data_IF_226057766692
#
_entry.id   IF_226057766692
#
_cell.length_a   1.000
_cell.length_b   1.000
_cell.length_c   1.000
_cell.angle_alpha   90.00
_cell.angle_beta   90.00
_cell.angle_gamma   90.00
#
_symmetry.space_group_name_H-M   'P 1'
#
loop_
_entity.id
_entity.type
_entity.pdbx_description
1 polymer ?
#
# COMPACT_ATOMS: atom_id res chain seq x y z
N UNK A 1 -21.79 0.62 -26.09
CA UNK A 1 -21.15 1.77 -25.31
C UNK A 1 -19.79 0.71 -24.59
N UNK A 2 -18.88 1.32 -23.85
CA UNK A 2 -17.74 0.39 -24.09
C UNK A 2 -18.15 -0.72 -22.76
N UNK A 3 -17.72 -2.30 -23.25
CA UNK A 3 -17.91 -3.20 -22.65
C UNK A 3 -16.41 -2.72 -21.70
N UNK A 4 -15.98 -2.05 -20.63
CA UNK A 4 -14.66 -2.48 -19.90
C UNK A 4 -15.21 -3.61 -18.78
N UNK A 5 -15.70 -4.55 -19.05
CA UNK A 5 -15.36 -5.86 -18.12
C UNK A 5 -14.05 -5.83 -18.07
N UNK A 6 -13.49 -5.27 -17.78
CA UNK A 6 -12.29 -4.80 -17.16
C UNK A 6 -12.37 -5.79 -15.20
N UNK A 7 -12.96 -6.99 -15.21
CA UNK A 7 -12.78 -7.85 -13.68
C UNK A 7 -11.50 -7.90 -13.54
N UNK A 8 -11.50 -6.51 -12.92
CA UNK A 8 -9.92 -6.59 -11.60
C UNK A 8 -10.17 -7.57 -10.91
N UNK A 9 -9.11 -7.93 -11.25
CA UNK A 9 -8.76 -9.07 -9.91
C UNK A 9 -8.06 -8.84 -8.54
N UNK A 10 -8.80 -8.00 -7.83
CA UNK A 10 -8.11 -7.39 -6.93
C UNK A 10 -7.64 -9.04 -6.11
N UNK A 11 -6.23 -8.56 -5.81
CA UNK A 11 -5.58 -10.06 -4.80
C UNK A 11 -5.82 -10.21 -3.57
N UNK A 12 -5.91 -11.23 -3.18
CA UNK A 12 -6.31 -11.57 -1.83
C UNK A 12 -5.24 -10.85 -0.97
N UNK A 13 -4.20 -10.79 -1.14
CA UNK A 13 -3.25 -9.47 -0.50
C UNK A 13 -4.11 -8.18 0.14
N UNK A 14 -4.71 -8.24 -0.70
CA UNK A 14 -5.41 -6.62 -0.94
C UNK A 14 -7.11 -6.98 -0.37
N UNK A 15 -7.72 -8.00 -0.72
CA UNK A 15 -9.31 -8.46 -0.04
C UNK A 15 -8.69 -8.43 1.46
N UNK A 16 -7.60 -9.29 2.22
CA UNK A 16 -7.28 -9.10 3.66
C UNK A 16 -7.02 -8.09 4.03
N UNK A 17 -6.98 -7.04 3.54
CA UNK A 17 -7.03 -5.87 4.34
C UNK A 17 -8.49 -5.27 4.33
N UNK A 18 -9.36 -5.76 3.94
CA UNK A 18 -11.16 -5.23 3.64
C UNK A 18 -11.32 -6.49 4.24
N UNK A 19 -11.29 -7.68 4.58
CA UNK A 19 -11.57 -9.01 5.08
C UNK A 19 -11.26 -8.88 7.25
N UNK A 20 -12.44 -9.68 7.43
CA UNK A 20 -12.26 -9.87 9.03
C UNK A 20 -11.31 -10.79 9.59
N UNK A 21 -10.95 -11.11 10.01
CA UNK A 21 -10.38 -12.87 10.67
C UNK A 21 -11.09 -13.57 10.63
N UNK A 22 -12.39 -13.40 10.15
CA UNK A 22 -13.43 -14.78 9.84
C UNK A 22 -13.35 -14.60 8.25
N UNK A 23 -12.62 -14.12 7.38
CA UNK A 23 -12.36 -13.95 5.98
C UNK A 23 -13.73 -13.46 5.15
N UNK A 24 -14.60 -12.95 5.81
CA UNK A 24 -15.32 -11.81 5.49
C UNK A 24 -15.20 -10.52 5.04
N UNK A 25 -15.99 -10.04 4.04
CA UNK A 25 -15.76 -8.25 3.60
C UNK A 25 -16.81 -7.40 4.08
N UNK A 26 -15.84 -6.48 5.29
CA UNK A 26 -16.50 -5.59 5.70
C UNK A 26 -16.98 -4.64 4.85
N UNK A 27 -16.47 -4.56 3.87
CA UNK A 27 -17.68 -3.83 2.49
C UNK A 27 -17.77 -4.59 1.46
N UNK A 28 -18.49 -4.18 0.19
CA UNK A 28 -18.76 -4.55 -1.05
C UNK A 28 -18.14 -4.89 -2.13
N UNK A 29 -17.73 -5.92 -2.27
CA UNK A 29 -16.79 -6.28 -3.58
C UNK A 29 -16.70 -5.40 -4.09
N UNK A 30 -17.13 -4.52 -4.92
CA UNK A 30 -17.19 -3.21 -5.70
C UNK A 30 -16.60 -2.45 -4.99
N UNK A 31 -16.89 -1.61 -3.62
CA UNK A 31 -15.90 -0.90 -3.42
C UNK A 31 -14.12 -1.13 -2.61
N UNK A 32 -14.41 -2.45 -2.77
CA UNK A 32 -12.72 -2.87 -2.60
C UNK A 32 -12.23 -2.86 -3.34
N UNK A 33 -12.88 -3.14 -4.81
CA UNK A 33 -12.13 -3.11 -6.15
C UNK A 33 -11.92 -1.73 -6.68
N UNK A 34 -12.90 -0.55 -6.75
CA UNK A 34 -12.51 0.64 -6.46
C UNK A 34 -11.29 1.18 -5.63
N UNK A 35 -11.47 0.53 -4.63
CA UNK A 35 -9.92 1.09 -3.71
C UNK A 35 -8.91 0.32 -3.96
N UNK A 36 -8.89 -0.70 -4.52
CA UNK A 36 -7.66 -1.62 -5.23
C UNK A 36 -7.28 -0.69 -6.32
N UNK A 37 -8.25 -0.21 -7.11
CA UNK A 37 -7.96 0.51 -8.59
C UNK A 37 -7.11 1.68 -8.16
N UNK A 38 -7.76 2.50 -7.11
CA UNK A 38 -6.46 3.65 -7.08
C UNK A 38 -5.55 3.42 -6.10
N UNK A 39 -5.68 2.22 -5.41
CA UNK A 39 -4.46 1.87 -4.90
C UNK A 39 -2.72 1.64 -5.88
N UNK A 40 -3.38 0.41 -6.51
CA UNK A 40 -2.65 0.08 -8.05
C UNK A 40 -2.19 1.69 -8.78
N UNK A 41 -3.37 1.99 -9.57
CA UNK A 41 -2.74 3.76 -10.24
C UNK A 41 -1.90 4.42 -9.55
N UNK A 42 -2.26 4.49 -8.35
CA UNK A 42 -1.13 5.42 -7.29
C UNK A 42 0.42 4.53 -7.13
N UNK A 43 0.08 3.64 -6.59
CA UNK A 43 1.70 3.05 -6.85
C UNK A 43 2.48 2.53 -8.29
N UNK A 44 1.97 2.83 -9.13
CA UNK A 44 2.60 2.79 -10.45
C UNK A 44 2.50 4.51 -10.56
N UNK A 45 2.49 5.20 -10.32
CA UNK A 45 2.75 6.40 -10.32
C UNK A 45 3.66 6.92 -9.12
N UNK A 46 3.79 6.07 -8.25
CA UNK A 46 5.24 6.52 -7.56
C UNK A 46 6.24 5.73 -7.93
N UNK A 47 5.92 5.18 -8.88
CA UNK A 47 7.11 4.68 -9.42
C UNK A 47 8.01 5.31 -9.85
N UNK A 48 7.88 6.01 -10.74
CA UNK A 48 7.96 7.40 -11.42
C UNK A 48 8.72 8.04 -10.59
N UNK A 49 8.18 8.68 -9.55
CA UNK A 49 8.34 9.74 -8.32
C UNK A 49 9.89 9.31 -7.68
N UNK A 50 9.44 7.84 -7.16
CA UNK A 50 10.55 6.98 -6.16
C UNK A 50 11.89 7.18 -7.13
N UNK A 51 11.70 6.66 -8.32
CA UNK A 51 12.84 7.17 -9.11
C UNK A 51 13.54 8.37 -9.59
N UNK A 52 12.66 9.36 -9.52
CA UNK A 52 13.11 10.84 -9.77
C UNK A 52 13.60 11.29 -8.12
N UNK A 53 13.13 10.70 -6.84
CA UNK A 53 13.47 11.39 -5.58
C UNK A 53 14.99 10.54 -5.43
N UNK A 54 14.54 9.33 -6.27
CA UNK A 54 16.00 8.39 -5.99
C UNK A 54 17.27 9.03 -6.46
N UNK A 55 17.03 9.85 -7.80
CA UNK A 55 18.24 9.85 -8.20
C UNK A 55 19.10 11.58 -7.73
N UNK A 56 17.36 12.18 -7.15
CA UNK A 56 17.43 13.35 -7.18
C UNK A 56 18.08 14.31 -5.59
N UNK A 57 17.45 13.36 -4.53
CA UNK A 57 17.01 13.84 -3.67
C UNK A 57 17.61 12.47 -2.10
N UNK A 58 17.43 11.54 -2.22
CA UNK A 58 18.03 10.06 -1.73
C UNK A 58 18.89 8.97 -1.63
N UNK A 59 19.68 8.97 -0.82
CA UNK A 59 20.74 8.71 -1.03
C UNK A 59 20.81 6.66 -0.99
N UNK A 60 19.63 6.20 -0.61
CA UNK A 60 18.98 4.87 -0.34
C UNK A 60 17.58 4.53 -1.10
N UNK A 61 17.21 3.76 -1.46
CA UNK A 61 15.61 2.83 -1.99
C UNK A 61 15.06 2.88 -0.40
N UNK A 62 15.51 2.70 0.36
CA UNK A 62 15.08 2.65 2.27
C UNK A 62 13.95 3.78 2.51
N UNK A 63 14.78 5.16 2.09
CA UNK A 63 14.77 6.49 2.79
C UNK A 63 13.57 6.72 1.42
N UNK A 64 13.70 6.68 0.14
CA UNK A 64 12.47 7.27 -0.76
C UNK A 64 11.03 6.44 -0.24
N UNK A 65 11.17 5.09 0.41
CA UNK A 65 9.99 4.03 0.64
C UNK A 65 9.76 5.00 1.58
N UNK A 66 10.47 5.18 2.62
CA UNK A 66 9.88 5.97 3.64
C UNK A 66 9.36 7.16 3.80
N UNK A 67 9.59 7.72 2.59
CA UNK A 67 9.41 9.24 2.48
C UNK A 67 8.20 9.22 2.03
N UNK A 68 7.71 8.37 1.35
CA UNK A 68 6.43 7.66 0.33
C UNK A 68 5.69 7.29 1.38
N UNK A 69 5.84 6.76 2.18
CA UNK A 69 5.16 6.23 2.88
C UNK A 69 4.59 7.48 3.99
N UNK A 70 5.32 8.15 4.17
CA UNK A 70 5.18 9.00 5.56
C UNK A 70 3.86 10.14 4.34
N UNK A 71 4.24 10.59 3.71
CA UNK A 71 3.29 10.84 2.50
C UNK A 71 1.83 10.53 2.67
N UNK A 72 1.82 9.02 2.68
CA UNK A 72 0.93 8.44 2.09
C UNK A 72 -0.15 8.42 4.05
N UNK A 73 1.04 7.89 4.94
CA UNK A 73 -0.20 8.15 6.35
C UNK A 73 -0.61 9.57 6.85
N UNK A 74 -0.35 10.70 5.93
CA UNK A 74 -0.68 12.06 6.37
C UNK A 74 -2.03 12.27 5.87
N UNK A 75 -3.04 12.70 7.15
CA UNK A 75 -3.94 12.67 7.16
C UNK A 75 -5.08 13.48 5.80
N UNK A 76 -3.95 14.39 5.32
CA UNK A 76 -4.28 14.87 3.93
C UNK A 76 -4.32 13.84 2.57
N UNK A 77 -3.94 12.48 2.66
CA UNK A 77 -3.70 11.89 1.90
C UNK A 77 -5.38 10.65 1.42
N UNK A 78 -6.20 10.74 1.99
CA UNK A 78 -7.38 10.18 2.82
C UNK A 78 -7.19 8.55 2.11
N UNK A 79 -5.73 8.00 2.57
CA UNK A 79 -5.53 6.36 2.79
C UNK A 79 -5.60 6.30 4.07
N UNK A 80 -5.72 4.92 4.66
CA UNK A 80 -5.56 4.54 5.67
C UNK A 80 -4.12 3.65 5.96
N UNK A 81 -4.04 3.61 6.92
CA UNK A 81 -2.48 3.14 7.64
C UNK A 81 -1.96 1.62 6.60
N UNK A 82 -3.35 0.79 6.26
CA UNK A 82 -3.35 -0.22 5.69
C UNK A 82 -2.97 0.13 4.15
N UNK A 83 -3.89 0.73 3.70
CA UNK A 83 -3.78 0.93 2.43
C UNK A 83 -2.56 1.53 1.87
N UNK A 84 -2.01 2.65 3.27
CA UNK A 84 -0.79 3.07 2.86
C UNK A 84 0.54 1.86 2.91
N UNK A 85 0.42 0.94 3.38
CA UNK A 85 1.46 -0.05 3.54
C UNK A 85 1.18 -1.11 2.68
N UNK A 86 -0.20 -1.16 1.75
CA UNK A 86 -0.14 -1.77 0.52
C UNK A 86 0.27 -1.35 -0.66
N UNK A 87 0.72 0.20 -0.85
CA UNK A 87 0.63 0.58 -1.71
C UNK A 87 2.77 0.80 -1.83
N UNK A 88 2.71 0.64 -1.05
CA UNK A 88 4.47 0.70 -0.61
C UNK A 88 5.14 -0.61 -0.28
N UNK A 89 4.26 -1.75 -0.48
CA UNK A 89 4.73 -3.30 -0.50
C UNK A 89 4.81 -2.99 -1.89
N UNK A 90 3.85 -2.50 -2.87
CA UNK A 90 3.70 -3.04 -3.75
C UNK A 90 4.20 -2.14 -4.91
N UNK A 91 5.14 -0.78 -4.80
CA UNK A 91 5.32 0.07 -5.31
C UNK A 91 6.98 -0.98 -5.57
N UNK A 92 7.51 -0.95 -3.57
CA UNK A 92 8.60 -2.43 -3.90
C UNK A 92 8.56 -2.76 -4.36
N UNK A 93 8.01 -3.90 -5.20
CA UNK A 93 7.51 -4.75 -5.82
C UNK A 93 8.24 -4.65 -7.29
N UNK A 94 7.22 -3.72 -7.53
CA UNK A 94 7.55 -2.62 -9.25
C UNK A 94 8.98 -2.42 -9.00
N UNK A 95 9.72 -1.73 -8.36
CA UNK A 95 10.62 -1.50 -8.37
C UNK A 95 11.58 -2.45 -8.21
N UNK A 96 11.50 -3.56 -7.65
CA UNK A 96 12.58 -4.49 -7.18
C UNK A 96 13.46 -4.31 -6.11
N UNK A 97 13.00 -3.74 -5.54
CA UNK A 97 13.25 -2.90 -4.00
C UNK A 97 13.25 -3.74 -2.55
N UNK A 98 13.99 -3.86 -1.86
CA UNK A 98 13.95 -4.31 -0.57
C UNK A 98 12.76 -3.56 0.03
N UNK A 99 11.80 -4.38 0.51
CA UNK A 99 10.41 -3.68 1.30
C UNK A 99 11.33 -3.32 2.26
N UNK A 100 11.13 -1.94 3.00
CA UNK A 100 11.73 -1.74 4.61
C UNK A 100 10.95 -2.68 5.13
N UNK A 101 11.18 -2.42 6.47
CA UNK A 101 9.73 -3.58 7.85
C UNK A 101 9.62 -2.34 8.41
N UNK A 102 8.43 -1.87 7.00
CA UNK A 102 7.93 -1.00 7.76
C UNK A 102 7.27 -1.84 9.40
N UNK A 103 7.48 -0.89 10.58
CA UNK A 103 6.85 -1.39 11.81
C UNK A 103 5.29 -1.60 11.90
N UNK A 104 4.66 -2.34 11.69
CA UNK A 104 3.07 -2.53 11.53
C UNK A 104 2.71 -1.86 13.07
N UNK A 105 2.45 -0.93 12.82
CA UNK A 105 1.59 0.16 13.86
C UNK A 105 1.19 -1.10 14.32
N UNK A 106 1.26 -1.16 15.96
CA UNK A 106 0.54 -2.67 16.31
C UNK A 106 1.40 -3.95 17.23
N UNK A 107 2.71 -4.03 16.32
CA UNK A 107 4.00 -4.71 16.96
C UNK A 107 4.62 -3.66 18.20
N UNK A 108 3.85 -3.49 19.35
CA UNK A 108 4.02 -4.09 20.56
C UNK A 108 4.22 -5.14 20.92
N UNK A 109 5.68 -6.01 21.37
CA UNK A 109 5.43 -7.37 21.73
C UNK A 109 4.80 -7.02 23.47
N UNK A 110 3.81 -7.87 23.64
CA UNK A 110 3.40 -8.20 24.91
C UNK A 110 4.26 -8.13 26.07
N UNK A 111 4.80 -7.35 26.29
CA UNK A 111 6.20 -7.08 27.54
C UNK A 111 5.62 -7.94 28.76
N UNK A 112 6.11 -9.42 28.85
CA UNK A 112 6.22 -10.64 29.21
C UNK A 112 6.94 -9.87 30.77
N UNK A 113 5.90 -9.08 31.77
CA UNK A 113 6.56 -8.68 32.71
C UNK A 113 5.75 -9.68 33.83
N UNK A 114 7.16 -11.14 34.51
CA UNK A 114 7.32 -11.15 34.94
C UNK A 114 6.35 -11.56 36.34
#
# INVERSE_FOLDING_TARGET
MQEHDNQILVPPSFIALYADARGRLRESADAVRQRYELCEDLANHLVEHAQTLYHVQAPSEAEVLRRIYAGLSDRESGFTAAEGTWVLVRLAELLAWPCPALAKAGDTPPEHAG
#
